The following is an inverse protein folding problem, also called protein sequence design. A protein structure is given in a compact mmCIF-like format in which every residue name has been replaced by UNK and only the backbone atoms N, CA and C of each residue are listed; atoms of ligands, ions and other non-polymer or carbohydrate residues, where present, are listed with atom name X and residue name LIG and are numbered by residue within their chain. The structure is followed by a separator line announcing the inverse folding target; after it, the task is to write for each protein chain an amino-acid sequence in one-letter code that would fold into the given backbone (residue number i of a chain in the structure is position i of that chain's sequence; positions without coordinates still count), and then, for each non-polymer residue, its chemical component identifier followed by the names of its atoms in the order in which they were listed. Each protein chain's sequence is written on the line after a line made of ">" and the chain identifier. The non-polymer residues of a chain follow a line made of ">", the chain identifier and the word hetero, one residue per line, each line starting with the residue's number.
data_IF_953313440604
#
_entry.id   IF_953313440604
#
_cell.length_a   1.000
_cell.length_b   1.000
_cell.length_c   1.000
_cell.angle_alpha   90.00
_cell.angle_beta   90.00
_cell.angle_gamma   90.00
#
_symmetry.space_group_name_H-M   'P 1'
#
loop_
_entity.id
_entity.type
_entity.pdbx_description
1 polymer ?
#
# COMPACT_ATOMS: atom_id res chain seq x y z
N UNK A 1 -16.25 -15.27 -10.16
CA UNK A 1 -16.24 -13.56 -9.94
C UNK A 1 -18.46 -13.52 -9.51
N UNK A 2 -18.74 -14.12 -8.59
CA UNK A 2 -20.07 -14.25 -7.83
C UNK A 2 -19.59 -13.03 -6.71
N UNK A 3 -20.33 -12.02 -6.78
CA UNK A 3 -20.30 -11.10 -5.64
C UNK A 3 -19.27 -10.04 -6.09
N UNK A 4 -19.31 -9.94 -7.06
CA UNK A 4 -18.25 -8.52 -8.03
C UNK A 4 -19.47 -8.28 -8.71
N UNK A 5 -19.38 -6.88 -8.73
CA UNK A 5 -20.79 -6.20 -9.50
C UNK A 5 -20.24 -5.51 -10.75
N UNK A 6 -18.93 -5.28 -11.51
CA UNK A 6 -18.36 -4.70 -12.38
C UNK A 6 -18.32 -5.39 -13.40
N UNK A 7 -18.56 -4.31 -14.94
CA UNK A 7 -17.86 -5.14 -16.08
C UNK A 7 -16.90 -5.11 -17.23
N UNK A 8 -15.99 -4.25 -15.97
CA UNK A 8 -14.89 -3.57 -17.28
C UNK A 8 -13.83 -4.53 -17.14
N UNK A 9 -13.15 -4.80 -18.10
CA UNK A 9 -12.18 -5.98 -18.41
C UNK A 9 -11.31 -5.81 -17.93
N UNK A 10 -10.96 -4.40 -17.78
CA UNK A 10 -9.31 -4.02 -17.22
C UNK A 10 -9.21 -4.33 -15.38
N UNK A 11 -10.41 -4.69 -14.84
CA UNK A 11 -10.19 -5.14 -13.54
C UNK A 11 -10.66 -6.65 -13.31
N UNK A 12 -10.37 -7.25 -12.40
CA UNK A 12 -10.19 -8.76 -12.32
C UNK A 12 -11.73 -8.75 -11.78
N UNK A 13 -12.84 -9.64 -12.51
CA UNK A 13 -13.62 -10.13 -12.29
C UNK A 13 -14.39 -8.73 -12.41
N UNK A 14 -14.37 -7.59 -13.49
CA UNK A 14 -14.81 -6.76 -14.03
C UNK A 14 -15.06 -5.54 -12.88
N UNK A 15 -14.02 -5.30 -11.79
CA UNK A 15 -14.89 -4.97 -10.43
C UNK A 15 -13.28 -3.98 -10.10
N UNK A 16 -13.16 -2.94 -9.96
CA UNK A 16 -11.94 -2.23 -9.90
C UNK A 16 -11.54 -2.08 -8.68
N UNK A 17 -12.43 -2.07 -7.49
CA UNK A 17 -11.90 -3.12 -6.09
C UNK A 17 -11.08 -3.71 -5.88
N UNK A 18 -11.01 -5.44 -6.96
CA UNK A 18 -10.18 -6.33 -7.10
C UNK A 18 -8.70 -6.36 -7.56
N UNK A 19 -8.82 -4.70 -8.28
CA UNK A 19 -7.58 -4.70 -8.88
C UNK A 19 -7.29 -5.11 -10.09
N UNK A 20 -6.47 -5.09 -10.57
CA UNK A 20 -5.94 -4.84 -12.45
C UNK A 20 -6.21 -6.86 -12.85
N UNK A 21 -7.14 -6.72 -13.93
CA UNK A 21 -7.15 -7.85 -14.28
C UNK A 21 -5.58 -8.51 -14.27
N UNK A 22 -4.77 -8.18 -14.84
CA UNK A 22 -3.55 -8.90 -15.18
C UNK A 22 -2.30 -7.53 -14.52
N UNK A 23 -1.63 -8.58 -12.91
CA UNK A 23 -1.08 -7.98 -12.54
C UNK A 23 0.74 -7.54 -13.27
N UNK A 24 1.25 -7.15 -12.64
CA UNK A 24 2.68 -6.05 -12.98
C UNK A 24 3.59 -7.82 -13.69
N UNK A 25 3.82 -7.49 -14.61
CA UNK A 25 5.21 -8.82 -15.05
C UNK A 25 6.45 -7.97 -15.52
N UNK A 26 6.45 -7.11 -15.68
CA UNK A 26 7.51 -5.70 -16.25
C UNK A 26 8.08 -5.43 -14.94
N UNK A 27 9.70 -5.75 -14.73
CA UNK A 27 10.68 -5.35 -13.89
C UNK A 27 10.41 -3.56 -13.45
N UNK A 28 10.76 -2.61 -12.30
CA UNK A 28 10.72 -3.40 -11.22
C UNK A 28 9.59 -4.16 -10.38
N UNK A 29 8.23 -3.59 -10.90
CA UNK A 29 6.89 -4.16 -10.29
C UNK A 29 6.92 -5.25 -10.09
N UNK A 30 7.19 -6.29 -11.29
CA UNK A 30 7.17 -8.07 -11.20
C UNK A 30 7.78 -8.28 -10.06
N UNK A 31 9.04 -8.01 -9.66
CA UNK A 31 10.04 -8.28 -8.36
C UNK A 31 8.80 -8.16 -7.16
N UNK A 32 7.95 -6.92 -7.15
CA UNK A 32 7.23 -6.65 -5.95
C UNK A 32 6.03 -8.04 -5.73
N UNK A 33 5.52 -8.34 -6.80
CA UNK A 33 4.65 -9.10 -7.06
C UNK A 33 5.21 -10.54 -6.92
N UNK A 34 5.20 -11.06 -5.70
CA UNK A 34 6.24 -12.15 -5.28
C UNK A 34 5.03 -13.44 -4.96
N UNK A 35 5.70 -14.56 -4.91
CA UNK A 35 4.77 -15.71 -4.83
C UNK A 35 3.67 -15.67 -3.91
N UNK A 36 3.85 -14.50 -2.62
CA UNK A 36 3.48 -14.76 -1.66
C UNK A 36 2.25 -13.28 -1.49
N UNK A 37 2.03 -12.96 -2.67
CA UNK A 37 0.84 -12.18 -2.69
C UNK A 37 0.11 -12.97 -3.35
N UNK A 38 -0.89 -13.49 -2.51
CA UNK A 38 -2.33 -14.13 -2.98
C UNK A 38 -3.43 -12.45 -2.86
N UNK A 39 -3.91 -11.96 -4.06
CA UNK A 39 -4.47 -10.65 -4.45
C UNK A 39 -6.01 -11.20 -3.25
N UNK A 40 -6.31 -12.33 -3.01
CA UNK A 40 -7.56 -12.37 -2.59
C UNK A 40 -7.70 -12.87 -1.24
N UNK A 41 -5.72 -13.57 -0.84
CA UNK A 41 -5.88 -14.07 0.50
C UNK A 41 -6.71 -15.60 0.56
N UNK A 42 -6.90 -16.14 0.04
CA UNK A 42 -6.91 -17.37 -0.67
C UNK A 42 -8.91 -17.57 -0.82
N UNK A 43 -9.70 -15.98 -0.75
CA UNK A 43 -10.99 -15.80 -0.51
C UNK A 43 -11.55 -16.01 -2.22
N UNK A 44 -12.72 -16.13 -2.00
CA UNK A 44 -13.29 -15.84 -3.44
C UNK A 44 -13.65 -14.39 -3.19
N UNK A 45 -13.84 -13.67 -4.76
CA UNK A 45 -14.30 -12.16 -4.87
C UNK A 45 -15.20 -11.54 -4.18
N UNK A 46 -16.43 -12.18 -4.00
CA UNK A 46 -17.57 -11.73 -3.27
C UNK A 46 -17.14 -12.05 -1.52
N UNK A 47 -17.04 -12.81 -1.38
CA UNK A 47 -15.98 -12.91 0.19
C UNK A 47 -15.34 -12.37 0.57
N UNK A 48 -14.09 -11.45 -0.65
CA UNK A 48 -13.21 -10.63 -0.25
C UNK A 48 -13.70 -9.11 -0.02
N UNK A 49 -14.90 -9.17 -1.04
CA UNK A 49 -15.71 -7.64 -0.77
C UNK A 49 -16.42 -7.61 0.14
N UNK A 50 -16.92 -8.60 0.81
CA UNK A 50 -17.81 -8.86 2.13
C UNK A 50 -17.49 -8.38 3.75
N UNK A 51 -15.75 -8.78 3.13
CA UNK A 51 -15.03 -9.05 4.83
C UNK A 51 -14.21 -7.45 4.45
N UNK A 52 -13.83 -6.80 3.75
CA UNK A 52 -13.14 -5.96 3.60
C UNK A 52 -13.68 -4.65 2.98
N UNK A 53 -14.94 -4.10 1.90
CA UNK A 53 -15.33 -3.61 1.50
C UNK A 53 -16.05 -2.62 2.50
N UNK A 54 -16.21 -1.46 2.65
CA UNK A 54 -17.20 -0.87 3.47
C UNK A 54 -18.10 0.08 2.49
N UNK A 55 -19.46 -0.33 2.25
CA UNK A 55 -20.55 0.27 1.39
C UNK A 55 -20.85 1.76 2.02
N UNK A 56 -20.64 1.98 3.28
CA UNK A 56 -21.37 3.29 3.42
C UNK A 56 -20.27 4.47 3.52
N UNK A 57 -18.63 3.81 3.61
CA UNK A 57 -17.61 5.09 3.23
C UNK A 57 -17.38 4.90 1.59
N UNK A 58 -17.96 3.96 1.14
CA UNK A 58 -17.31 3.65 -0.87
C UNK A 58 -15.81 3.44 -0.70
N UNK A 59 -15.21 2.98 0.79
CA UNK A 59 -13.67 2.53 0.77
C UNK A 59 -13.33 1.02 1.11
N UNK A 60 -12.09 0.71 1.16
CA UNK A 60 -12.00 -0.29 2.04
C UNK A 60 -11.88 -0.29 3.27
N UNK A 61 -12.62 -1.18 4.53
CA UNK A 61 -12.48 -0.75 5.83
C UNK A 61 -10.65 -1.28 6.41
N UNK A 62 -9.47 -0.04 6.29
CA UNK A 62 -8.48 -0.30 6.72
C UNK A 62 -8.38 -0.53 8.45
N UNK A 63 -7.47 -1.39 8.53
CA UNK A 63 -6.62 -1.26 10.04
C UNK A 63 -6.91 -0.15 10.75
N UNK A 64 -7.05 -0.54 11.96
CA UNK A 64 -6.66 0.97 13.13
C UNK A 64 -5.44 0.97 12.71
N UNK A 65 -5.30 2.43 13.86
CA UNK A 65 -4.11 2.75 14.11
C UNK A 65 -2.82 2.62 13.15
N UNK A 66 -3.80 3.71 11.81
CA UNK A 66 -2.82 3.62 10.49
C UNK A 66 -2.33 2.54 10.12
N UNK A 67 -2.44 1.04 10.62
CA UNK A 67 -2.03 -0.19 9.96
C UNK A 67 -0.69 -0.51 10.70
N UNK A 68 -0.18 0.08 11.71
CA UNK A 68 1.20 -0.57 12.37
C UNK A 68 0.76 -1.99 13.20
N UNK A 69 1.86 -2.43 13.61
CA UNK A 69 1.30 -3.97 14.25
C UNK A 69 0.96 -3.19 15.77
N UNK A 70 0.32 -4.36 16.08
CA UNK A 70 -0.27 -3.70 17.93
C UNK A 70 0.97 -4.35 18.52
N UNK A 71 2.23 -4.18 19.13
CA UNK A 71 2.85 -4.62 19.93
C UNK A 71 2.10 -5.12 21.12
N UNK A 72 1.95 -5.98 21.91
CA UNK A 72 1.90 -6.73 23.03
C UNK A 72 2.78 -6.45 23.91
N UNK A 73 3.11 -5.62 24.43
CA UNK A 73 3.90 -5.36 25.79
C UNK A 73 3.13 -5.48 26.69
N UNK A 74 3.30 -6.35 27.70
CA UNK A 74 3.17 -6.95 28.72
C UNK A 74 2.06 -6.38 29.55
N UNK A 75 1.62 -5.06 29.59
CA UNK A 75 0.94 -3.79 30.02
C UNK A 75 -0.52 -4.96 29.32
N UNK A 76 -1.40 -3.92 30.03
CA UNK A 76 -2.68 -4.27 29.63
C UNK A 76 -3.68 -3.53 28.59
N UNK A 77 -2.62 -2.59 27.86
CA UNK A 77 -2.81 -1.88 26.70
C UNK A 77 -1.59 -2.12 25.73
N UNK A 78 -2.33 -2.45 24.62
CA UNK A 78 -1.12 -2.63 23.26
C UNK A 78 -0.56 -1.00 23.07
N UNK A 79 0.76 -1.23 22.88
CA UNK A 79 1.68 0.01 22.06
C UNK A 79 1.43 -0.66 20.94
N UNK A 80 2.00 1.14 19.85
CA UNK A 80 2.12 0.81 18.73
C UNK A 80 3.43 0.16 18.53
N UNK A 81 3.71 -0.56 17.36
CA UNK A 81 5.11 -1.23 16.89
C UNK A 81 5.39 -0.21 15.71
N UNK A 82 6.15 0.79 16.63
CA UNK A 82 6.91 2.17 15.72
C UNK A 82 7.36 2.94 16.28
N UNK A 83 8.14 4.47 15.86
CA UNK A 83 8.79 5.55 16.32
C UNK A 83 9.22 6.40 15.54
N UNK A 84 9.96 7.94 15.63
CA UNK A 84 10.44 8.44 14.68
C UNK A 84 11.84 7.99 14.12
N UNK A 85 12.00 7.76 12.87
CA UNK A 85 13.04 7.47 12.58
C UNK A 85 13.02 8.73 11.25
N UNK A 86 14.78 9.15 10.88
CA UNK A 86 15.06 10.18 9.87
C UNK A 86 15.40 9.30 8.72
N UNK A 87 14.66 9.58 7.63
CA UNK A 87 15.10 8.98 6.07
C UNK A 87 16.33 10.02 6.23
N UNK A 88 17.49 9.64 5.28
CA UNK A 88 18.47 10.52 5.23
C UNK A 88 18.96 10.37 3.37
N UNK A 89 19.72 11.38 3.01
CA UNK A 89 19.69 11.67 1.88
C UNK A 89 20.28 10.36 1.04
N UNK A 90 19.89 9.86 -0.38
CA UNK A 90 20.36 8.91 -0.94
C UNK A 90 19.65 7.83 -0.40
N UNK A 91 18.59 7.42 0.34
CA UNK A 91 18.00 6.82 0.62
C UNK A 91 16.87 6.70 -0.15
N UNK A 92 16.03 5.54 -0.84
CA UNK A 92 15.15 5.35 -1.45
C UNK A 92 13.31 4.63 -0.96
N UNK A 93 12.42 5.34 -1.28
CA UNK A 93 11.56 4.78 -0.85
C UNK A 93 10.08 4.71 -1.76
N UNK A 94 9.39 4.18 -1.65
CA UNK A 94 8.03 4.11 -2.89
C UNK A 94 7.24 3.86 -2.44
N UNK A 95 6.20 4.05 -3.36
CA UNK A 95 4.62 3.61 -2.74
C UNK A 95 3.58 3.30 -4.11
N UNK A 96 2.41 2.73 -3.62
CA UNK A 96 1.39 2.37 -4.41
C UNK A 96 0.31 3.26 -4.54
N UNK A 97 -0.14 4.05 -5.22
CA UNK A 97 -1.59 4.98 -4.75
C UNK A 97 -0.46 6.90 -4.77
N UNK A 98 -1.78 7.46 -4.96
CA UNK A 98 -1.81 8.87 -5.14
C UNK A 98 -0.61 9.25 -4.44
N UNK A 99 0.44 10.51 -4.84
CA UNK A 99 1.11 11.34 -4.00
C UNK A 99 0.35 12.63 -2.87
N UNK A 100 -0.86 12.30 -3.13
CA UNK A 100 -1.61 12.91 -2.16
C UNK A 100 -1.56 12.13 -0.44
N UNK A 101 -1.20 10.78 -0.39
CA UNK A 101 -1.20 10.56 0.14
C UNK A 101 0.22 10.36 0.64
N UNK A 102 0.48 10.16 2.40
CA UNK A 102 1.73 10.22 3.30
C UNK A 102 1.94 8.99 3.59
N UNK A 103 1.88 7.74 3.13
CA UNK A 103 2.32 6.40 3.75
C UNK A 103 3.49 6.09 2.30
N UNK A 104 4.89 5.69 2.80
CA UNK A 104 5.63 5.12 1.97
C UNK A 104 6.47 3.70 2.67
N UNK A 105 7.03 3.47 2.15
CA UNK A 105 7.69 1.76 2.43
C UNK A 105 9.24 1.98 1.59
N UNK A 106 10.39 0.95 2.35
CA UNK A 106 11.81 1.20 1.83
C UNK A 106 11.30 0.81 0.15
N UNK A 107 12.30 1.07 -0.80
CA UNK A 107 12.13 0.68 -2.14
C UNK A 107 11.94 -0.56 -2.59
N UNK A 108 10.98 -1.22 -3.18
CA UNK A 108 11.28 -2.65 -3.53
C UNK A 108 10.22 -3.73 -3.05
N UNK A 109 10.09 -3.08 -1.46
CA UNK A 109 9.35 -4.05 -0.56
C UNK A 109 8.07 -4.55 -0.91
N UNK A 110 8.11 -6.18 -1.13
CA UNK A 110 6.82 -6.75 -1.66
C UNK A 110 5.71 -6.63 -0.85
N UNK A 111 4.36 -6.71 -2.41
CA UNK A 111 3.44 -6.02 -2.20
C UNK A 111 2.71 -6.46 -1.05
N UNK A 112 2.46 -8.47 -0.72
CA UNK A 112 2.06 -8.85 0.31
C UNK A 112 2.60 -8.27 1.79
N UNK A 113 3.83 -7.49 1.69
CA UNK A 113 4.69 -7.16 2.95
C UNK A 113 3.75 -5.87 3.28
N UNK A 114 3.24 -4.48 2.08
CA UNK A 114 2.70 -3.76 2.59
C UNK A 114 1.10 -3.56 2.76
N UNK A 115 0.49 -4.81 2.94
CA UNK A 115 -0.95 -5.32 3.35
C UNK A 115 -1.54 -4.26 2.76
N UNK A 116 -1.53 -3.91 1.06
CA UNK A 116 -2.54 -3.31 0.99
C UNK A 116 -3.90 -3.69 -0.38
N UNK A 117 -4.63 -3.12 -0.29
CA UNK A 117 -5.76 -3.81 -0.81
C UNK A 117 -5.68 -3.80 -2.59
N UNK A 118 -6.49 -4.59 -3.03
CA UNK A 118 -5.80 -5.37 -4.55
C UNK A 118 -6.14 -3.67 -5.19
N UNK A 119 -7.12 -2.96 -5.02
CA UNK A 119 -7.23 -1.98 -6.09
C UNK A 119 -6.00 -0.55 -6.20
N UNK A 120 -5.03 -0.93 -4.96
CA UNK A 120 -3.68 -0.04 -5.20
C UNK A 120 -2.31 -0.43 -6.37
N UNK A 121 -3.33 -1.60 -7.32
CA UNK A 121 -2.27 -2.01 -8.40
C UNK A 121 -3.05 -1.02 -9.33
N UNK A 122 -4.15 -0.53 -9.15
CA UNK A 122 -5.12 -0.19 -10.78
C UNK A 122 -3.80 1.45 -10.95
N UNK A 123 -4.56 0.98 -12.98
CA UNK A 123 -3.47 2.22 -13.14
C UNK A 123 -4.35 3.25 -12.67
N UNK A 124 -3.51 4.49 -12.68
CA UNK A 124 -4.14 5.82 -12.76
C UNK A 124 -5.34 6.14 -13.77
N UNK A 125 -6.18 7.05 -13.48
CA UNK A 125 -7.43 7.61 -14.79
C UNK A 125 -6.24 7.91 -15.93
N UNK A 126 -5.16 8.55 -15.87
CA UNK A 126 -4.29 9.01 -17.00
C UNK A 126 -3.31 8.16 -17.77
N UNK A 127 -3.50 6.56 -17.01
CA UNK A 127 -2.90 5.54 -17.51
C UNK A 127 -0.84 5.64 -16.70
N UNK A 128 -0.65 6.50 -16.14
CA UNK A 128 1.11 7.10 -15.59
C UNK A 128 1.15 7.45 -14.22
N UNK A 129 1.72 6.89 -13.32
CA UNK A 129 2.79 5.70 -13.99
C UNK A 129 2.20 4.33 -13.04
N UNK A 130 2.55 2.95 -14.18
CA UNK A 130 1.63 2.00 -13.93
C UNK A 130 1.47 1.48 -12.58
N UNK A 131 0.39 0.85 -12.37
CA UNK A 131 -0.19 0.45 -11.12
C UNK A 131 0.25 1.89 -9.91
N UNK A 132 -0.08 2.75 -10.11
CA UNK A 132 -0.11 3.67 -9.69
C UNK A 132 1.31 3.81 -8.44
N UNK A 133 2.17 2.86 -9.00
CA UNK A 133 3.74 2.67 -8.38
C UNK A 133 4.20 4.45 -8.66
N UNK A 134 4.91 5.17 -7.96
CA UNK A 134 5.86 5.73 -7.56
C UNK A 134 7.25 5.59 -7.05
N UNK A 135 8.53 5.64 -7.23
CA UNK A 135 9.64 5.57 -6.52
C UNK A 135 10.65 7.10 -6.35
N UNK A 136 10.76 7.05 -5.44
CA UNK A 136 11.63 8.54 -4.81
C UNK A 136 12.87 7.90 -4.27
N UNK A 137 13.52 9.06 -4.54
CA UNK A 137 15.18 9.50 -4.08
C UNK A 137 14.70 10.25 -2.62
N UNK A 138 15.29 10.30 -1.32
CA UNK A 138 15.81 11.15 -0.09
C UNK A 138 16.67 12.54 -0.84
N UNK A 139 16.34 13.21 -0.74
CA UNK A 139 17.31 14.78 -1.18
C UNK A 139 17.61 15.30 -0.03
N UNK A 140 16.73 15.59 1.06
CA UNK A 140 17.01 16.52 1.99
C UNK A 140 16.42 15.22 3.35
N UNK A 141 17.34 15.37 4.86
CA UNK A 141 16.69 14.33 5.53
C UNK A 141 15.53 15.10 6.37
N UNK A 142 14.50 13.72 6.48
CA UNK A 142 13.39 14.75 7.22
C UNK A 142 12.94 12.90 8.44
N UNK A 143 11.91 13.45 8.85
CA UNK A 143 11.55 12.68 10.37
C UNK A 143 10.28 11.87 9.65
N UNK A 144 9.82 10.62 9.36
CA UNK A 144 8.53 9.80 9.58
C UNK A 144 8.32 8.95 10.76
N UNK A 145 7.11 8.90 10.94
CA UNK A 145 6.74 7.62 11.91
C UNK A 145 6.92 6.24 11.39
N UNK A 146 7.64 5.40 11.52
CA UNK A 146 8.09 4.15 10.79
C UNK A 146 8.04 2.66 12.18
N UNK A 147 7.38 2.14 11.66
CA UNK A 147 7.03 0.74 12.42
C UNK A 147 6.76 -0.42 10.90
N UNK A 148 6.16 -1.71 11.87
CA UNK A 148 6.06 -2.92 11.53
C UNK A 148 4.06 -2.41 10.52
N UNK A 149 4.23 -2.97 9.52
CA UNK A 149 2.96 -3.09 8.73
C UNK A 149 1.99 -4.21 9.77
N UNK A 150 0.74 -4.01 9.80
CA UNK A 150 -0.20 -5.35 10.40
C UNK A 150 -0.44 -5.92 9.10
N UNK A 151 -0.98 -7.02 9.70
CA UNK A 151 -1.31 -8.37 8.55
C UNK A 151 -2.57 -7.79 7.77
N UNK A 152 -3.10 -7.33 7.18
CA UNK A 152 -4.88 -7.16 6.34
C UNK A 152 -5.08 -7.14 5.05
N UNK A 153 -6.40 -6.86 4.33
CA UNK A 153 -6.39 -7.57 3.31
C UNK A 153 -5.86 -8.65 2.57
N UNK A 154 -5.95 -9.77 3.30
CA UNK A 154 -5.41 -10.97 2.92
C UNK A 154 -4.06 -11.40 3.12
N UNK A 155 -3.52 -10.29 3.75
CA UNK A 155 -2.02 -10.30 3.52
C UNK A 155 -1.16 -10.39 4.58
N UNK A 156 0.37 -10.80 4.59
CA UNK A 156 1.01 -11.05 5.98
C UNK A 156 1.54 -9.77 6.61
N UNK A 157 1.25 -8.21 5.57
CA UNK A 157 1.59 -7.14 6.05
C UNK A 157 3.36 -8.12 6.86
N UNK A 158 4.21 -7.41 7.59
CA UNK A 158 5.24 -7.23 8.29
C UNK A 158 6.43 -6.66 7.65
N UNK A 159 6.35 -5.86 6.52
CA UNK A 159 6.99 -4.91 5.74
C UNK A 159 6.78 -3.71 6.94
N UNK A 160 8.51 -3.06 6.51
CA UNK A 160 8.04 -1.45 7.27
C UNK A 160 7.48 -0.50 6.67
N UNK A 161 6.70 0.13 6.92
CA UNK A 161 6.23 1.77 6.59
C UNK A 161 6.70 2.80 7.48
N UNK A 162 6.27 3.98 6.40
CA UNK A 162 6.61 5.39 6.82
C UNK A 162 5.80 6.53 6.25
N UNK A 163 5.23 6.93 7.63
CA UNK A 163 4.36 7.46 7.34
C UNK A 163 5.06 8.64 7.83
N UNK A 164 4.29 9.55 6.73
CA UNK A 164 5.19 11.45 6.88
C UNK A 164 4.15 12.09 7.27
N UNK A 165 4.49 13.48 7.51
CA UNK A 165 3.70 14.71 8.31
C UNK A 165 2.87 15.00 6.81
N UNK A 166 3.98 15.18 5.87
CA UNK A 166 2.86 16.06 4.74
C UNK A 166 2.80 15.01 3.92
N UNK A 167 1.90 15.46 2.71
CA UNK A 167 1.43 14.46 1.51
C UNK A 167 3.06 14.40 0.64
N UNK A 168 2.98 13.06 -0.02
CA UNK A 168 4.06 12.80 -1.00
C UNK A 168 3.88 13.80 -2.00
N UNK A 169 3.48 14.31 -2.28
CA UNK A 169 3.35 15.49 -3.18
C UNK A 169 4.10 16.94 -2.84
N UNK A 170 3.70 17.17 -1.67
CA UNK A 170 4.38 18.37 -1.30
C UNK A 170 6.08 18.62 -0.78
N UNK A 171 5.84 16.90 -0.32
CA UNK A 171 7.43 16.58 -0.26
C UNK A 171 8.21 16.47 -1.39
N UNK A 172 7.78 16.50 -2.44
CA UNK A 172 8.83 16.62 -4.01
C UNK A 172 8.89 18.12 -4.13
N UNK A 173 7.43 18.53 -4.22
CA UNK A 173 7.77 20.23 -4.48
C UNK A 173 8.16 21.05 -3.43
N UNK A 174 8.83 20.85 -1.83
CA UNK A 174 9.57 21.41 -1.61
C UNK A 174 10.67 20.68 -1.47
N UNK A 175 11.27 19.37 -2.00
CA UNK A 175 12.76 19.33 -2.42
C UNK A 175 13.35 18.33 -1.31
N UNK A 176 12.60 17.58 -0.72
CA UNK A 176 12.82 16.44 0.14
C UNK A 176 12.69 15.16 -0.26
N UNK A 177 11.59 14.69 -1.70
CA UNK A 177 12.06 13.50 -2.58
C UNK A 177 12.10 14.16 -3.44
N UNK A 178 13.13 13.87 -4.01
CA UNK A 178 12.76 13.46 -5.82
C UNK A 178 12.33 12.40 -6.80
N UNK A 179 11.36 12.40 -8.04
CA UNK A 179 10.90 11.39 -8.16
C UNK A 179 11.81 10.84 -9.73
N UNK A 180 12.06 9.31 -9.15
CA UNK A 180 13.28 8.61 -9.76
C UNK A 180 12.44 8.20 -11.59
#
# INVERSE_FOLDING_TARGET
>A
CHGAVGNDPQYHCGDARLGPATLPSIVPLSSMIDEFYDRLGGLCPGAFLEKWWNESTGYYAYPPADGFQLSIVTTLTPALDGGNLTLEPGMRVDRFGSEEGRYLAPAYTPFAQRALPPWSLNDPEKGYPPSNYHLYQVERSFTVRSGTIAAWFGQSGQGAQYLATESISKLVDEGFLSRV
#
